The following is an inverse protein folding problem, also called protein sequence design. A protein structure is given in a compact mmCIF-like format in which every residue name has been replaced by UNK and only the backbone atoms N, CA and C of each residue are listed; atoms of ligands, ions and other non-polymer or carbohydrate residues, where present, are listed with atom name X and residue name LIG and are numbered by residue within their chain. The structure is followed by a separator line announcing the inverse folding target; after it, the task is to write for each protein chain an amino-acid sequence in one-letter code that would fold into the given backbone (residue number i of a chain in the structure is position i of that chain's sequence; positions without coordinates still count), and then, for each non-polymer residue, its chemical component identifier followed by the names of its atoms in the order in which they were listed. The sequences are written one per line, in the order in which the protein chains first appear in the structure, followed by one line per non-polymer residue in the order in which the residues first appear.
data_IF_703882056717
#
_entry.id   IF_703882056717
#
_cell.length_a   1.000
_cell.length_b   1.000
_cell.length_c   1.000
_cell.angle_alpha   90.00
_cell.angle_beta   90.00
_cell.angle_gamma   90.00
#
_symmetry.space_group_name_H-M   'P 1'
#
loop_
_entity.id
_entity.type
_entity.pdbx_description
1 polymer ?
#
# COMPACT_ATOMS: atom_id res chain seq x y z
N UNK A 1 -1.12 21.55 -51.21
CA UNK A 1 -1.89 21.73 -49.55
C UNK A 1 -1.24 20.76 -49.18
N UNK A 2 -0.51 20.81 -47.78
CA UNK A 2 0.73 19.69 -47.17
C UNK A 2 -0.52 19.70 -46.01
N UNK A 3 -1.25 18.39 -45.79
CA UNK A 3 -1.92 18.02 -44.57
C UNK A 3 -1.37 17.98 -43.20
N UNK A 4 -0.46 19.20 -42.72
CA UNK A 4 0.53 19.16 -42.00
C UNK A 4 -0.45 18.04 -40.88
N UNK A 5 0.20 16.72 -40.71
CA UNK A 5 -0.36 15.76 -39.65
C UNK A 5 0.14 16.55 -38.16
N UNK A 6 -0.84 16.94 -37.55
CA UNK A 6 -1.04 17.35 -36.45
C UNK A 6 -0.76 16.30 -35.42
N UNK A 7 1.14 15.81 -35.73
CA UNK A 7 1.50 15.32 -34.45
C UNK A 7 0.99 15.43 -32.75
N UNK A 8 0.61 14.60 -32.30
CA UNK A 8 0.71 14.79 -30.64
C UNK A 8 1.94 15.45 -30.11
N UNK A 9 3.03 15.32 -30.61
CA UNK A 9 4.85 16.14 -30.47
C UNK A 9 4.41 17.20 -30.62
N UNK A 10 3.95 17.71 -31.82
CA UNK A 10 4.18 19.08 -32.56
C UNK A 10 3.32 19.95 -31.34
N UNK A 11 2.32 19.24 -31.01
CA UNK A 11 0.87 19.92 -30.01
C UNK A 11 1.76 20.25 -28.75
N UNK A 12 2.58 19.42 -28.63
CA UNK A 12 2.83 19.53 -26.73
C UNK A 12 4.23 20.75 -26.76
N UNK A 13 4.80 20.44 -28.21
CA UNK A 13 5.89 21.18 -28.28
C UNK A 13 5.51 23.07 -28.72
N UNK A 14 4.28 23.06 -29.18
CA UNK A 14 3.65 24.18 -29.48
C UNK A 14 3.10 25.47 -28.32
N UNK A 15 2.61 24.28 -27.15
CA UNK A 15 1.86 24.36 -26.33
C UNK A 15 2.46 25.78 -25.44
N UNK A 16 1.11 26.49 -25.18
CA UNK A 16 2.43 27.70 -23.66
C UNK A 16 2.71 27.05 -23.02
N UNK A 17 4.39 27.47 -22.40
CA UNK A 17 5.28 26.61 -21.24
C UNK A 17 4.22 26.39 -19.86
N UNK A 18 3.10 26.77 -19.63
CA UNK A 18 2.51 26.66 -18.56
C UNK A 18 1.81 25.48 -18.80
N UNK A 19 1.27 24.92 -19.71
CA UNK A 19 0.54 23.55 -20.24
C UNK A 19 1.62 22.65 -20.54
N UNK A 20 2.88 22.92 -20.86
CA UNK A 20 4.24 22.01 -21.20
C UNK A 20 4.87 22.16 -19.71
N UNK A 21 4.61 22.78 -18.59
CA UNK A 21 5.01 22.30 -17.44
C UNK A 21 3.90 21.27 -16.85
N UNK A 22 2.62 21.74 -17.23
CA UNK A 22 1.82 20.86 -16.58
C UNK A 22 1.65 19.61 -17.15
N UNK A 23 1.77 19.47 -18.11
CA UNK A 23 2.02 17.65 -19.23
C UNK A 23 3.27 17.12 -18.54
N UNK A 24 4.54 17.85 -18.54
CA UNK A 24 5.74 17.27 -18.01
C UNK A 24 5.15 16.90 -16.41
N UNK A 25 5.06 17.78 -15.53
CA UNK A 25 4.26 16.87 -14.35
C UNK A 25 3.81 15.73 -14.28
N UNK A 26 2.15 15.92 -15.13
CA UNK A 26 1.62 14.53 -15.41
C UNK A 26 1.97 13.11 -15.45
N UNK A 27 3.50 13.61 -16.61
CA UNK A 27 3.70 12.73 -16.85
C UNK A 27 4.66 11.84 -15.74
N UNK A 28 5.92 12.75 -15.31
CA UNK A 28 6.82 12.75 -14.33
C UNK A 28 5.69 11.55 -12.90
N UNK A 29 4.53 12.43 -12.94
CA UNK A 29 3.62 11.82 -11.45
C UNK A 29 3.26 10.23 -12.39
N UNK A 30 2.84 10.18 -13.63
CA UNK A 30 2.55 8.91 -14.25
C UNK A 30 3.80 7.65 -14.06
N UNK A 31 4.66 8.23 -14.60
CA UNK A 31 6.12 7.13 -14.89
C UNK A 31 6.32 6.73 -13.05
N UNK A 32 5.79 7.84 -11.79
CA UNK A 32 6.58 7.42 -10.48
C UNK A 32 5.20 6.46 -10.11
N UNK A 33 4.12 6.67 -10.47
CA UNK A 33 2.71 6.09 -9.97
C UNK A 33 3.01 4.51 -10.31
N UNK A 34 3.45 4.28 -11.97
CA UNK A 34 3.69 2.80 -12.40
C UNK A 34 4.75 1.81 -11.62
N UNK A 35 6.16 3.10 -11.46
CA UNK A 35 6.70 2.24 -10.49
C UNK A 35 6.42 1.79 -9.28
N UNK A 36 5.50 2.77 -8.64
CA UNK A 36 4.97 2.56 -7.17
C UNK A 36 4.09 1.17 -7.56
N UNK A 37 3.74 1.34 -8.09
CA UNK A 37 2.11 0.08 -8.83
C UNK A 37 2.91 -0.87 -8.80
N UNK A 38 3.84 -1.01 -9.57
CA UNK A 38 4.48 -2.42 -9.38
C UNK A 38 5.49 -2.62 -8.49
N UNK A 39 6.46 -1.70 -7.80
CA UNK A 39 6.97 -2.48 -6.26
C UNK A 39 5.44 -2.50 -5.56
N UNK A 40 4.95 -2.37 -5.31
CA UNK A 40 3.92 -2.61 -4.21
C UNK A 40 2.91 -4.20 -4.98
N UNK A 41 3.24 -4.35 -5.88
CA UNK A 41 2.27 -5.59 -6.39
C UNK A 41 3.35 -7.18 -6.09
N UNK A 42 4.80 -6.62 -6.50
CA UNK A 42 6.09 -7.53 -5.90
C UNK A 42 6.07 -7.94 -4.49
N UNK A 43 6.14 -6.65 -3.48
CA UNK A 43 6.01 -6.85 -1.96
C UNK A 43 4.60 -7.46 -1.48
N UNK A 44 3.83 -7.28 -2.13
CA UNK A 44 2.55 -7.63 -1.10
C UNK A 44 2.14 -9.50 -1.64
N UNK A 45 2.92 -9.71 -3.18
CA UNK A 45 3.12 -11.02 -3.56
C UNK A 45 3.98 -12.01 -2.42
N UNK A 46 4.94 -11.25 -2.19
CA UNK A 46 6.17 -11.49 -1.12
C UNK A 46 5.32 -11.61 0.12
N UNK A 47 4.65 -11.30 0.65
CA UNK A 47 4.29 -11.48 1.86
C UNK A 47 3.34 -11.93 1.80
N UNK A 48 2.46 -12.25 0.99
CA UNK A 48 1.24 -13.85 1.32
C UNK A 48 2.61 -15.08 1.20
N UNK A 49 3.11 -15.11 -0.09
CA UNK A 49 4.00 -16.27 0.24
C UNK A 49 4.84 -16.55 1.34
N UNK A 50 5.43 -15.35 2.14
CA UNK A 50 5.65 -15.61 3.33
C UNK A 50 4.89 -15.81 4.46
N UNK A 51 3.96 -15.58 4.55
CA UNK A 51 2.80 -15.93 5.38
C UNK A 51 2.55 -17.28 5.12
N UNK A 52 2.07 -17.72 3.77
CA UNK A 52 1.33 -19.18 3.69
C UNK A 52 2.71 -19.72 3.64
N UNK A 53 3.54 -19.46 3.60
CA UNK A 53 4.83 -20.83 4.28
C UNK A 53 4.85 -20.62 5.74
N UNK A 54 4.75 -19.92 5.90
CA UNK A 54 5.31 -19.63 7.85
C UNK A 54 3.76 -20.20 8.10
N UNK A 55 2.74 -20.29 7.97
CA UNK A 55 1.43 -20.93 8.62
C UNK A 55 1.12 -22.45 8.19
N UNK A 56 1.99 -22.67 7.51
CA UNK A 56 1.97 -24.09 6.98
C UNK A 56 3.09 -24.81 8.11
N UNK A 57 4.37 -24.14 8.10
CA UNK A 57 5.10 -24.22 8.99
C UNK A 57 4.49 -24.70 10.46
N UNK A 58 3.66 -23.58 11.11
CA UNK A 58 3.05 -23.55 12.20
C UNK A 58 1.87 -24.53 12.79
N UNK A 59 1.38 -24.92 11.26
CA UNK A 59 -0.01 -26.07 11.57
C UNK A 59 0.74 -27.27 11.67
N UNK A 60 1.93 -27.58 11.26
CA UNK A 60 2.57 -28.67 10.20
C UNK A 60 2.64 -29.34 11.84
N UNK A 61 2.56 -29.09 13.19
CA UNK A 61 3.07 -29.95 14.27
C UNK A 61 4.46 -29.52 15.35
N UNK A 62 5.16 -28.79 14.43
CA UNK A 62 6.44 -27.79 15.19
C UNK A 62 5.92 -27.38 16.45
N UNK A 63 7.24 -27.55 17.17
CA UNK A 63 7.38 -26.88 18.45
C UNK A 63 7.42 -25.62 18.42
N UNK A 64 6.42 -24.69 19.41
CA UNK A 64 6.31 -23.72 19.21
C UNK A 64 7.67 -23.01 19.64
N UNK A 65 8.68 -23.58 20.33
CA UNK A 65 9.98 -23.40 21.02
C UNK A 65 10.92 -23.11 19.43
N UNK A 66 11.14 -24.00 18.54
CA UNK A 66 11.66 -24.46 17.36
C UNK A 66 11.10 -23.53 16.56
N UNK A 67 10.17 -23.37 15.71
CA UNK A 67 9.80 -22.20 15.63
C UNK A 67 10.32 -20.87 16.05
N UNK A 68 10.05 -20.65 17.05
CA UNK A 68 10.62 -19.27 17.85
C UNK A 68 12.11 -18.94 17.77
N UNK A 69 12.78 -20.22 17.86
CA UNK A 69 14.01 -20.10 17.77
C UNK A 69 15.05 -19.97 15.89
N UNK A 70 13.64 -20.46 15.10
CA UNK A 70 13.75 -20.40 13.59
C UNK A 70 13.90 -19.01 13.14
N UNK A 71 12.50 -18.27 13.99
CA UNK A 71 12.10 -17.07 13.65
C UNK A 71 13.46 -15.52 13.74
N UNK A 72 13.72 -16.21 15.17
CA UNK A 72 14.71 -15.28 15.91
C UNK A 72 15.64 -15.53 14.73
N UNK A 73 16.51 -16.43 14.63
CA UNK A 73 17.91 -16.37 13.64
C UNK A 73 17.74 -15.91 12.46
N UNK A 74 16.24 -15.69 11.94
CA UNK A 74 16.25 -15.60 10.43
C UNK A 74 15.18 -14.37 10.49
N UNK A 75 15.32 -13.10 11.41
CA UNK A 75 14.71 -12.23 11.62
C UNK A 75 14.60 -11.27 10.92
N UNK A 76 15.52 -11.23 9.54
CA UNK A 76 15.70 -9.42 8.51
C UNK A 76 14.86 -10.80 7.44
N UNK A 77 14.52 -12.04 7.06
CA UNK A 77 13.71 -12.61 6.34
C UNK A 77 12.49 -12.94 6.57
N UNK A 78 12.09 -12.70 7.70
CA UNK A 78 11.16 -13.17 8.26
C UNK A 78 9.89 -12.74 7.57
N UNK A 79 8.52 -13.61 7.62
CA UNK A 79 7.46 -12.50 7.08
C UNK A 79 6.87 -11.68 8.42
N UNK A 80 6.13 -11.47 7.51
CA UNK A 80 4.92 -10.13 9.01
C UNK A 80 4.43 -11.25 9.77
N UNK A 81 3.74 -12.32 9.34
CA UNK A 81 3.04 -13.14 10.26
C UNK A 81 4.16 -13.62 11.34
N UNK A 82 5.03 -14.04 10.70
CA UNK A 82 6.30 -15.04 11.75
C UNK A 82 6.92 -13.91 12.58
N UNK A 83 6.89 -12.26 12.10
CA UNK A 83 7.17 -11.35 12.92
C UNK A 83 6.36 -10.98 14.42
N UNK A 84 4.92 -10.90 13.91
CA UNK A 84 4.06 -11.01 14.67
C UNK A 84 4.19 -12.27 15.55
N UNK A 85 4.33 -13.58 15.56
CA UNK A 85 4.30 -14.96 16.05
C UNK A 85 5.50 -14.49 17.32
N UNK A 86 6.63 -14.06 16.63
CA UNK A 86 8.20 -14.14 17.46
C UNK A 86 8.45 -13.00 18.56
N UNK A 87 7.04 -12.01 18.22
CA UNK A 87 6.67 -10.63 19.09
C UNK A 87 5.81 -11.42 20.32
N UNK A 88 5.29 -12.34 19.86
CA UNK A 88 4.34 -12.46 21.12
C UNK A 88 5.03 -13.89 21.70
N UNK A 89 5.67 -14.57 21.33
CA UNK A 89 6.41 -16.09 21.65
C UNK A 89 7.47 -15.12 22.81
N UNK A 90 8.35 -13.71 22.48
CA UNK A 90 9.24 -13.25 23.70
C UNK A 90 8.67 -12.44 24.64
N UNK A 91 7.30 -12.18 24.64
CA UNK A 91 6.96 -11.73 25.28
C UNK A 91 6.62 -12.69 26.28
N UNK A 92 5.88 -13.58 25.77
CA UNK A 92 5.48 -14.50 26.99
C UNK A 92 6.57 -15.93 27.58
N UNK A 93 7.75 -15.93 27.02
CA UNK A 93 8.99 -15.89 27.32
C UNK A 93 9.24 -15.35 28.86
N UNK A 94 9.86 -13.96 28.46
CA UNK A 94 9.90 -12.72 29.45
C UNK A 94 9.24 -12.60 30.70
N UNK A 95 7.25 -12.44 30.24
CA UNK A 95 6.66 -13.23 31.22
C UNK A 95 7.27 -14.38 32.66
N UNK A 96 7.31 -15.63 31.44
CA UNK A 96 7.35 -16.38 32.62
C UNK A 96 8.74 -16.99 32.94
N UNK A 97 10.16 -16.21 32.86
CA UNK A 97 11.06 -15.60 33.25
C UNK A 97 11.23 -15.11 34.43
N UNK A 98 10.14 -13.87 34.81
CA UNK A 98 9.91 -13.05 35.67
C UNK A 98 9.23 -14.03 36.53
N UNK A 99 8.97 -14.99 36.35
CA UNK A 99 7.87 -15.98 37.35
C UNK A 99 6.76 -15.30 37.54
N UNK A 100 6.11 -14.73 36.70
CA UNK A 100 4.64 -14.78 36.47
C UNK A 100 4.09 -15.83 36.15
N UNK A 101 3.20 -16.49 37.46
CA UNK A 101 2.27 -17.75 36.75
C UNK A 101 0.64 -17.41 36.37
N UNK A 102 0.64 -16.15 36.73
CA UNK A 102 -0.67 -16.12 36.33
C UNK A 102 -1.41 -15.87 34.93
N UNK A 103 -2.09 -17.12 34.22
CA UNK A 103 -2.15 -17.51 33.04
C UNK A 103 -2.87 -16.19 32.12
N UNK A 104 -3.91 -15.38 32.39
CA UNK A 104 -4.39 -14.38 32.22
C UNK A 104 -3.77 -13.40 31.82
N UNK A 105 -2.54 -12.54 32.65
CA UNK A 105 -1.51 -12.18 32.70
C UNK A 105 -0.06 -12.31 31.44
N UNK A 106 0.01 -13.59 31.43
CA UNK A 106 0.81 -14.15 30.02
C UNK A 106 0.19 -13.98 28.96
N UNK A 107 -0.90 -14.59 28.85
CA UNK A 107 -1.84 -14.37 27.67
C UNK A 107 -2.12 -12.94 26.99
N UNK A 108 -2.08 -12.43 28.14
CA UNK A 108 -2.83 -10.29 27.98
C UNK A 108 -1.26 -9.78 27.19
N UNK A 109 -0.18 -10.14 28.08
CA UNK A 109 0.74 -9.48 27.48
C UNK A 109 1.60 -9.99 26.37
N UNK A 110 1.50 -11.73 25.64
CA UNK A 110 1.70 -11.94 24.32
C UNK A 110 0.11 -11.53 23.30
N UNK A 111 -0.70 -11.05 23.48
CA UNK A 111 -1.78 -10.58 22.78
C UNK A 111 -1.43 -9.11 22.29
N UNK A 112 -1.21 -8.19 23.70
CA UNK A 112 -0.58 -7.00 23.40
C UNK A 112 0.50 -7.01 22.46
N UNK A 113 1.80 -7.56 22.72
CA UNK A 113 2.52 -7.54 21.58
C UNK A 113 2.79 -8.19 20.79
N UNK A 114 1.88 -8.67 20.43
CA UNK A 114 1.15 -9.29 18.72
C UNK A 114 1.06 -8.12 18.25
N UNK A 115 -0.50 -8.06 18.70
CA UNK A 115 -1.27 -6.27 18.28
C UNK A 115 -0.13 -5.05 17.91
N UNK A 116 0.53 -5.04 18.42
CA UNK A 116 1.98 -3.77 18.20
C UNK A 116 2.55 -4.47 17.10
N UNK A 117 2.86 -5.88 17.25
CA UNK A 117 3.93 -6.04 15.95
C UNK A 117 2.94 -5.68 14.80
N UNK A 118 1.36 -6.48 14.56
CA UNK A 118 0.38 -6.38 13.67
C UNK A 118 0.25 -4.74 13.23
N UNK A 119 0.22 -3.84 13.90
CA UNK A 119 0.63 -2.57 13.86
C UNK A 119 0.96 -2.53 12.66
N UNK A 120 2.85 -2.56 13.39
CA UNK A 120 3.72 -1.99 12.70
C UNK A 120 4.17 -2.60 11.38
N UNK A 121 3.81 -3.71 11.16
CA UNK A 121 3.41 -4.87 9.68
C UNK A 121 2.77 -3.67 8.84
N UNK A 122 1.43 -3.72 9.14
CA UNK A 122 0.29 -2.95 8.57
C UNK A 122 0.88 -1.73 8.13
N UNK A 123 1.51 -0.70 9.30
CA UNK A 123 2.00 0.73 8.25
C UNK A 123 3.03 0.60 7.35
N UNK A 124 3.71 -0.78 7.15
CA UNK A 124 4.70 -0.65 6.27
C UNK A 124 3.93 -0.97 5.20
N UNK A 125 2.98 -2.18 5.14
CA UNK A 125 2.20 -2.77 3.79
C UNK A 125 1.02 -1.37 3.52
N UNK A 126 0.43 -1.17 3.78
CA UNK A 126 -0.04 0.52 3.94
C UNK A 126 0.57 1.46 3.42
N UNK A 127 1.98 1.57 3.35
CA UNK A 127 2.49 2.94 2.49
C UNK A 127 2.73 2.88 1.41
N UNK A 128 2.70 4.29 0.82
CA UNK A 128 2.62 4.05 -0.59
C UNK A 128 1.19 4.02 -0.96
N UNK A 129 0.01 3.55 -0.19
CA UNK A 129 -1.01 3.73 -1.05
C UNK A 129 -1.86 4.99 -1.12
N UNK A 130 -1.52 6.03 -0.05
CA UNK A 130 -1.71 7.47 -0.06
C UNK A 130 -1.03 7.61 -1.33
N UNK A 131 0.02 7.48 -1.88
CA UNK A 131 0.66 8.37 -3.09
C UNK A 131 0.02 8.32 -4.21
N UNK A 132 -1.06 6.72 -4.14
CA UNK A 132 -1.43 6.00 -5.51
C UNK A 132 -3.03 7.20 -5.17
N UNK A 133 -3.95 7.21 -4.11
CA UNK A 133 -4.88 7.84 -3.90
C UNK A 133 -4.59 9.47 -4.19
N UNK A 134 -3.76 10.19 -4.16
CA UNK A 134 -3.34 10.89 -4.06
C UNK A 134 -2.99 11.09 -6.06
N UNK A 135 -2.61 10.75 -6.78
CA UNK A 135 -2.24 10.63 -7.94
C UNK A 135 -3.43 10.30 -8.42
N UNK A 136 -4.48 9.35 -8.00
CA UNK A 136 -6.23 9.28 -8.83
C UNK A 136 -6.64 10.42 -8.78
N UNK A 137 -6.67 10.87 -7.80
CA UNK A 137 -7.82 12.10 -7.41
C UNK A 137 -7.42 13.38 -7.74
N UNK A 138 -6.23 13.77 -7.90
CA UNK A 138 -5.39 15.17 -7.86
C UNK A 138 -5.03 15.11 -9.70
N UNK A 139 -4.59 14.31 -10.38
CA UNK A 139 -4.37 13.92 -11.62
C UNK A 139 -4.98 14.77 -12.57
N UNK A 140 -6.39 14.55 -12.25
CA UNK A 140 -7.59 14.79 -13.20
C UNK A 140 -8.01 16.18 -13.28
N UNK A 141 -7.43 16.78 -11.87
CA UNK A 141 -8.08 18.73 -11.86
C UNK A 141 -6.90 18.96 -12.24
N UNK A 142 -5.41 18.42 -12.42
CA UNK A 142 -4.18 18.90 -12.76
C UNK A 142 -4.34 19.06 -14.14
N UNK A 143 -4.62 18.32 -15.08
CA UNK A 143 -5.10 18.31 -16.61
C UNK A 143 -5.91 18.88 -16.66
N UNK A 144 -7.12 19.29 -16.39
CA UNK A 144 -8.39 20.18 -16.22
C UNK A 144 -7.77 21.27 -16.53
N UNK A 145 -6.97 21.86 -15.29
CA UNK A 145 -6.15 22.92 -15.28
C UNK A 145 -5.46 23.14 -16.54
N UNK A 146 -4.62 22.44 -16.89
CA UNK A 146 -3.66 22.70 -18.20
C UNK A 146 -5.12 23.00 -18.90
N UNK A 147 -5.77 22.50 -19.41
CA UNK A 147 -7.24 22.46 -20.36
C UNK A 147 -7.51 23.93 -20.25
N UNK A 148 -7.88 24.57 -18.93
CA UNK A 148 -8.52 25.98 -19.04
C UNK A 148 -7.53 26.88 -18.89
N UNK A 149 -6.84 26.45 -18.73
CA UNK A 149 -5.18 27.86 -19.10
C UNK A 149 -5.03 27.67 -20.21
N UNK A 150 -4.98 26.40 -21.18
CA UNK A 150 -4.55 26.24 -22.60
C UNK A 150 -5.61 26.61 -23.74
N UNK A 151 -6.94 26.79 -23.40
CA UNK A 151 -8.21 27.50 -23.98
C UNK A 151 -7.76 29.12 -23.60
N UNK A 152 -7.86 29.77 -22.57
CA UNK A 152 -7.89 31.00 -22.14
C UNK A 152 -6.27 31.69 -23.10
N UNK A 153 -5.15 30.85 -22.92
CA UNK A 153 -4.64 31.40 -23.68
C UNK A 153 -4.42 31.64 -25.55
N UNK A 154 -5.03 30.14 -25.47
CA UNK A 154 -5.52 30.74 -27.20
C UNK A 154 -6.42 31.96 -27.28
N UNK A 155 -7.62 32.00 -26.52
CA UNK A 155 -7.94 33.10 -27.00
C UNK A 155 -7.92 34.42 -26.55
N UNK A 156 -6.51 35.04 -25.28
CA UNK A 156 -5.91 35.97 -25.34
C UNK A 156 -5.16 35.91 -26.40
N UNK A 157 -4.59 35.33 -27.24
CA UNK A 157 -3.89 35.57 -28.40
C UNK A 157 -4.09 36.29 -29.54
N UNK A 158 -5.88 36.04 -29.45
CA UNK A 158 -6.50 36.12 -30.54
C UNK A 158 -7.25 37.67 -30.52
N UNK A 159 -7.12 38.54 -28.91
CA UNK A 159 -7.39 39.71 -28.61
C UNK A 159 -6.67 40.80 -29.56
N UNK A 160 -7.79 41.02 -30.35
CA UNK A 160 -7.35 41.80 -31.36
C UNK A 160 -7.22 41.83 -32.82
N UNK A 161 -7.96 40.86 -33.53
CA UNK A 161 -7.59 40.35 -34.41
C UNK A 161 -9.10 40.66 -35.17
N UNK A 162 -9.04 41.27 -36.41
CA UNK A 162 -10.62 41.65 -37.35
C UNK A 162 -11.34 40.11 -37.35
N UNK A 163 -10.42 39.63 -37.90
CA UNK A 163 -11.36 38.16 -38.21
C UNK A 163 -10.53 36.81 -37.59
N UNK A 164 -11.26 35.83 -36.55
CA UNK A 164 -11.10 34.56 -35.58
C UNK A 164 -11.33 33.56 -37.07
N UNK A 165 -11.15 32.65 -37.36
CA UNK A 165 -11.69 31.90 -38.26
C UNK A 165 -11.42 30.13 -36.97
N UNK A 166 -12.20 29.05 -37.33
CA UNK A 166 -11.90 27.86 -36.46
C UNK A 166 -10.72 27.28 -37.14
N UNK A 167 -9.90 27.46 -37.84
CA UNK A 167 -8.68 26.99 -38.34
C UNK A 167 -7.38 27.73 -37.21
N UNK A 168 -7.95 28.87 -36.91
CA UNK A 168 -6.70 29.87 -36.07
C UNK A 168 -7.11 29.47 -34.43
N UNK A 169 -8.07 29.17 -34.31
CA UNK A 169 -8.20 28.35 -32.51
C UNK A 169 -8.39 27.15 -32.43
N UNK A 170 -8.21 25.84 -33.22
CA UNK A 170 -8.31 24.45 -33.60
C UNK A 170 -6.80 23.82 -32.63
N UNK A 171 -5.88 24.67 -33.26
CA UNK A 171 -4.38 24.12 -32.80
C UNK A 171 -4.54 24.15 -30.95
N UNK A 172 -4.63 25.31 -30.47
CA UNK A 172 -4.51 25.80 -29.23
C UNK A 172 -5.89 25.14 -28.31
N UNK A 173 -6.92 24.94 -28.66
CA UNK A 173 -8.02 23.87 -28.11
C UNK A 173 -7.28 22.43 -27.82
N UNK A 174 -7.17 21.97 -28.94
CA UNK A 174 -6.46 20.65 -29.37
C UNK A 174 -5.51 20.43 -28.03
N UNK A 175 -4.09 21.65 -28.09
CA UNK A 175 -3.03 21.14 -27.29
C UNK A 175 -3.86 21.36 -25.95
N UNK A 176 -5.20 22.34 -25.48
CA UNK A 176 -5.48 22.03 -23.92
C UNK A 176 -5.99 20.72 -23.83
N UNK A 177 -6.73 20.09 -24.98
CA UNK A 177 -7.00 18.55 -24.55
C UNK A 177 -6.17 18.15 -24.01
N UNK A 178 -5.22 17.78 -24.77
CA UNK A 178 -3.62 16.84 -24.88
C UNK A 178 -3.61 17.09 -23.44
N UNK A 179 -3.67 17.84 -22.33
CA UNK A 179 -3.30 17.96 -20.93
C UNK A 179 -4.03 16.90 -20.23
N UNK A 180 -5.33 16.82 -20.40
CA UNK A 180 -6.79 16.75 -19.66
C UNK A 180 -6.01 15.08 -19.67
N UNK A 181 -6.20 14.47 -21.14
CA UNK A 181 -5.99 13.60 -22.08
C UNK A 181 -4.71 12.59 -20.86
N UNK A 182 -4.16 13.09 -20.48
CA UNK A 182 -2.69 12.79 -19.62
C UNK A 182 -3.44 12.60 -18.56
N UNK A 183 -3.66 13.57 -18.29
CA UNK A 183 -4.19 13.69 -16.55
C UNK A 183 -5.25 12.61 -16.02
N UNK A 184 -5.86 11.87 -17.26
CA UNK A 184 -6.75 10.59 -16.75
C UNK A 184 -6.34 9.49 -17.13
N UNK A 185 -5.11 9.70 -17.80
CA UNK A 185 -4.02 8.42 -18.36
C UNK A 185 -3.14 8.32 -17.31
N UNK A 186 -2.59 9.16 -16.31
CA UNK A 186 -2.25 8.98 -15.27
C UNK A 186 -3.04 8.58 -13.82
N UNK A 187 -4.20 8.96 -14.18
CA UNK A 187 -4.72 8.94 -12.75
C UNK A 187 -5.89 7.52 -12.72
N UNK A 188 -5.79 6.92 -14.16
CA UNK A 188 -7.00 5.53 -13.96
C UNK A 188 -6.50 4.71 -13.43
N UNK A 189 -4.83 4.12 -14.19
CA UNK A 189 -4.52 3.09 -13.47
C UNK A 189 -4.46 3.34 -11.71
N UNK A 190 -3.71 4.33 -11.48
CA UNK A 190 -3.86 4.89 -9.88
C UNK A 190 -5.09 4.30 -9.15
N UNK A 191 -6.00 4.73 -9.33
CA UNK A 191 -7.36 4.60 -8.74
C UNK A 191 -7.17 3.34 -8.91
N UNK A 192 -7.03 2.22 -10.13
CA UNK A 192 -7.42 0.77 -10.14
C UNK A 192 -6.42 0.37 -8.97
N UNK A 193 -5.11 0.58 -9.16
CA UNK A 193 -4.07 0.02 -8.64
C UNK A 193 -4.73 0.49 -7.34
N UNK A 194 -4.52 1.50 -6.10
CA UNK A 194 -5.43 1.68 -5.15
C UNK A 194 -6.11 1.02 -4.46
N UNK A 195 -7.18 0.79 -5.13
CA UNK A 195 -8.68 -0.45 -5.15
C UNK A 195 -8.17 -1.43 -4.94
N UNK A 196 -7.94 -1.74 -5.86
CA UNK A 196 -7.07 -3.39 -5.75
C UNK A 196 -6.28 -3.61 -4.37
N UNK A 197 -5.09 -2.80 -4.20
CA UNK A 197 -3.97 -3.25 -3.40
C UNK A 197 -4.78 -2.98 -2.04
N UNK A 198 -5.88 -1.54 -1.69
CA UNK A 198 -6.39 -1.29 -0.71
C UNK A 198 -7.22 -2.77 0.03
N UNK A 199 -7.86 -3.33 -1.43
CA UNK A 199 -8.33 -5.08 -0.70
C UNK A 199 -7.58 -5.86 -0.46
N UNK A 200 -6.49 -5.87 -1.14
CA UNK A 200 -5.19 -7.04 -1.15
C UNK A 200 -5.04 -7.07 0.60
N UNK A 201 -4.47 -5.77 1.19
CA UNK A 201 -3.86 -5.38 2.32
C UNK A 201 -5.24 -5.58 3.61
N UNK A 202 -5.82 -5.55 3.42
CA UNK A 202 -7.76 -5.71 4.15
C UNK A 202 -7.58 -6.88 4.50
N UNK A 203 -7.34 -8.04 3.48
CA UNK A 203 -7.16 -9.92 2.81
C UNK A 203 -6.04 -10.18 3.68
N UNK A 204 -5.07 -9.40 3.91
CA UNK A 204 -3.59 -9.60 5.02
C UNK A 204 -4.05 -8.91 6.00
N UNK A 205 -4.43 -8.22 6.31
CA UNK A 205 -5.08 -8.00 7.69
C UNK A 205 -5.92 -8.70 8.69
N UNK A 206 -7.22 -8.92 7.99
CA UNK A 206 -7.73 -10.32 8.53
C UNK A 206 -7.06 -11.33 9.02
N UNK A 207 -6.54 -12.14 8.05
CA UNK A 207 -5.86 -13.31 8.25
C UNK A 207 -4.59 -13.36 9.54
N UNK A 208 -3.89 -12.04 9.31
CA UNK A 208 -3.07 -11.99 10.68
C UNK A 208 -4.08 -11.91 11.64
N UNK A 209 -4.78 -11.17 11.78
CA UNK A 209 -5.94 -11.26 13.00
C UNK A 209 -6.59 -12.18 13.18
N UNK A 210 -6.73 -13.25 12.78
CA UNK A 210 -7.62 -14.32 12.97
C UNK A 210 -5.74 -15.48 13.11
N UNK A 211 -4.87 -15.22 12.87
CA UNK A 211 -3.98 -15.99 13.56
C UNK A 211 -3.33 -15.68 14.61
N UNK A 212 -3.56 -13.96 14.76
CA UNK A 212 -3.22 -13.68 16.28
C UNK A 212 -4.29 -15.02 17.78
N UNK A 213 -5.27 -14.39 17.19
CA UNK A 213 -7.00 -15.14 17.67
C UNK A 213 -6.43 -16.97 17.77
N UNK A 214 -5.94 -17.39 16.90
CA UNK A 214 -6.06 -18.53 17.33
C UNK A 214 -4.79 -19.29 17.98
N UNK A 215 -3.51 -18.72 17.61
CA UNK A 215 -2.46 -18.56 18.14
C UNK A 215 -2.41 -17.96 19.63
N UNK A 216 -3.65 -17.10 20.59
CA UNK A 216 -3.81 -16.52 21.21
C UNK A 216 -4.54 -18.12 22.22
N UNK A 217 -5.38 -18.89 21.40
CA UNK A 217 -6.02 -19.70 22.07
C UNK A 217 -5.15 -21.39 22.20
N UNK A 218 -3.66 -21.27 21.21
CA UNK A 218 -3.40 -22.14 21.66
C UNK A 218 -2.54 -22.00 22.60
N UNK A 219 -2.01 -20.72 23.14
CA UNK A 219 -1.63 -20.17 24.38
C UNK A 219 -2.12 -20.67 25.72
N UNK A 220 -3.39 -20.62 25.73
CA UNK A 220 -4.22 -20.88 26.56
C UNK A 220 -4.21 -22.21 26.94
N UNK A 221 -4.68 -22.74 25.85
CA UNK A 221 -4.88 -24.28 26.30
C UNK A 221 -3.46 -24.77 26.63
N UNK A 222 -2.74 -24.23 26.20
CA UNK A 222 -0.69 -24.98 26.65
C UNK A 222 -0.93 -24.21 27.98
N UNK A 223 -1.36 -23.33 28.93
CA UNK A 223 -1.18 -23.07 30.11
C UNK A 223 -2.29 -23.50 31.07
N UNK A 224 -3.57 -23.74 30.22
CA UNK A 224 -4.26 -24.84 31.14
C UNK A 224 -4.21 -26.35 31.32
N UNK A 225 -2.94 -26.89 30.28
CA UNK A 225 -2.84 -28.18 30.62
C UNK A 225 -1.83 -28.53 31.25
N UNK A 226 -1.10 -27.23 31.73
CA UNK A 226 -0.07 -27.31 33.44
C UNK A 226 -0.63 -28.46 34.06
N UNK A 227 -0.71 -29.36 34.81
CA UNK A 227 -1.19 -29.65 35.93
C UNK A 227 -0.81 -28.96 37.38
N UNK A 228 -1.98 -28.65 37.78
CA UNK A 228 -2.13 -27.88 39.11
C UNK A 228 -1.49 -27.99 39.87
N UNK A 229 -0.74 -27.81 40.82
CA UNK A 229 0.30 -28.31 42.19
C UNK A 229 -0.53 -28.77 43.08
N UNK A 230 -0.13 -29.15 44.01
CA UNK A 230 -0.66 -30.58 44.92
C UNK A 230 -2.13 -29.40 45.53
N UNK A 231 -3.23 -29.86 45.22
CA UNK A 231 -4.38 -29.70 46.15
C UNK A 231 -4.31 -29.77 47.58
N UNK A 232 -3.98 -28.75 48.47
CA UNK A 232 -3.76 -29.43 49.57
C UNK A 232 -5.25 -29.98 50.35
N UNK A 233 -5.06 -31.46 49.94
CA UNK A 233 -6.11 -31.94 51.20
C UNK A 233 -5.56 -32.19 52.88
N UNK A 234 -6.03 -30.93 53.39
CA UNK A 234 -6.28 -30.75 55.08
C UNK A 234 -7.56 -31.15 55.50
N UNK A 235 -7.19 -31.84 56.95
CA UNK A 235 -7.96 -32.33 57.53
C UNK A 235 -8.79 -30.97 58.20
#
# INVERSE_FOLDING_TARGET
MNSQNMSIISLVLQASWVVQLVMLLLVTVSVASWAAIFRKLFALKRVKALNEEFEREFWSGTSLNDLYASAAQNAKQAGPMERIFASGMREYQKLRERRITDPGTLLDGARRAMRASFQREMDVVESSLSFLASVGSVSPYVGLFGTVWGIMHAFTGFAGMEQVTLATVAPGIAEALVATAIGLFAAIPAVIAYNNFARDIDRVATHQETFIEEFSNILQRNLGTQPGGPTASGH
#
